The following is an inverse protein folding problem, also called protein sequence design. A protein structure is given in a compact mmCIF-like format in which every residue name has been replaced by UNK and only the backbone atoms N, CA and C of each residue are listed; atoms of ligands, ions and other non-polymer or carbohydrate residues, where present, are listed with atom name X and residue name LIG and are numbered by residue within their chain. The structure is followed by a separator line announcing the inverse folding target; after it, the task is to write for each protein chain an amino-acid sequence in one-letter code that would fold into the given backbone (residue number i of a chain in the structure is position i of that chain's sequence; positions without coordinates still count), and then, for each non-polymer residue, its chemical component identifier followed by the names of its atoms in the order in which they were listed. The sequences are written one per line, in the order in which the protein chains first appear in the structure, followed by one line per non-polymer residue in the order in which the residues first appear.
data_IF_105176034859
#
_entry.id   IF_105176034859
#
_cell.length_a   1.000
_cell.length_b   1.000
_cell.length_c   1.000
_cell.angle_alpha   90.00
_cell.angle_beta   90.00
_cell.angle_gamma   90.00
#
_symmetry.space_group_name_H-M   'P 1'
#
loop_
_entity.id
_entity.type
_entity.pdbx_description
1 polymer ?
#
# COMPACT_ATOMS: atom_id res chain seq x y z
N UNK A 1 -79.31 -39.91 15.73
CA UNK A 1 -78.80 -41.58 15.73
C UNK A 1 -77.56 -41.31 15.55
N UNK A 2 -76.77 -42.00 16.12
CA UNK A 2 -75.34 -42.26 16.78
C UNK A 2 -74.80 -43.54 15.63
N UNK A 3 -73.52 -42.60 15.30
CA UNK A 3 -72.17 -43.72 14.69
C UNK A 3 -71.16 -43.22 15.65
N UNK A 4 -70.01 -44.24 16.56
CA UNK A 4 -68.82 -43.73 16.83
C UNK A 4 -68.04 -44.67 16.19
N UNK A 5 -67.25 -43.74 15.74
CA UNK A 5 -65.67 -43.88 16.52
C UNK A 5 -64.67 -45.32 16.71
N UNK A 6 -63.26 -45.00 15.89
CA UNK A 6 -62.29 -45.99 16.17
C UNK A 6 -61.50 -46.58 15.36
N UNK A 7 -60.18 -46.56 15.19
CA UNK A 7 -59.53 -47.31 14.32
C UNK A 7 -58.20 -46.56 13.91
N UNK A 8 -57.53 -45.85 14.71
CA UNK A 8 -56.15 -45.93 15.04
C UNK A 8 -55.34 -46.81 13.89
N UNK A 9 -54.25 -46.24 14.11
CA UNK A 9 -52.93 -47.35 12.89
C UNK A 9 -53.29 -47.36 11.58
N UNK A 10 -52.61 -46.26 11.24
CA UNK A 10 -52.19 -45.90 9.62
C UNK A 10 -51.00 -45.51 10.09
N UNK A 11 -50.17 -46.44 10.82
CA UNK A 11 -48.86 -46.47 11.43
C UNK A 11 -47.43 -46.27 10.11
N UNK A 12 -47.00 -44.92 9.84
CA UNK A 12 -45.47 -45.15 9.67
C UNK A 12 -45.79 -45.01 7.80
N UNK A 13 -44.55 -44.16 6.96
CA UNK A 13 -44.35 -43.50 6.03
C UNK A 13 -45.05 -42.23 5.52
N UNK A 14 -44.76 -40.94 5.62
CA UNK A 14 -43.65 -40.41 5.17
C UNK A 14 -42.94 -39.14 6.35
N UNK A 15 -42.54 -39.88 6.51
CA UNK A 15 -41.53 -38.58 6.90
C UNK A 15 -40.71 -37.80 5.83
N UNK A 16 -41.21 -36.47 6.09
CA UNK A 16 -40.52 -35.70 4.74
C UNK A 16 -41.44 -34.38 4.10
N UNK A 17 -41.90 -33.61 4.81
CA UNK A 17 -42.33 -32.36 4.45
C UNK A 17 -42.06 -31.38 5.60
N UNK A 18 -41.00 -31.12 6.06
CA UNK A 18 -40.63 -29.66 6.69
C UNK A 18 -39.25 -28.97 5.95
N UNK A 19 -39.91 -28.46 5.19
CA UNK A 19 -39.52 -27.31 4.22
C UNK A 19 -40.39 -26.31 3.47
N UNK A 20 -40.04 -25.20 3.43
CA UNK A 20 -40.54 -24.55 2.92
C UNK A 20 -41.83 -23.45 4.00
N UNK A 21 -41.47 -22.69 4.56
CA UNK A 21 -40.74 -21.24 3.64
C UNK A 21 -39.91 -20.68 4.88
N UNK A 22 -38.52 -20.79 4.27
CA UNK A 22 -37.93 -19.74 5.03
C UNK A 22 -37.72 -18.71 3.88
N UNK A 23 -38.09 -17.45 4.45
CA UNK A 23 -38.19 -15.88 3.99
C UNK A 23 -36.93 -15.90 3.33
N UNK A 24 -36.82 -15.97 1.91
CA UNK A 24 -35.46 -15.60 1.17
C UNK A 24 -35.66 -13.46 1.30
N UNK A 25 -35.09 -12.94 2.42
CA UNK A 25 -34.79 -12.10 2.11
C UNK A 25 -34.16 -11.49 0.55
N UNK A 26 -34.66 -10.97 0.07
CA UNK A 26 -34.10 -9.99 -1.13
C UNK A 26 -33.45 -8.94 -0.53
N UNK A 27 -32.31 -9.81 -0.36
CA UNK A 27 -31.44 -8.04 0.09
C UNK A 27 -31.30 -7.59 -1.58
N UNK A 28 -32.24 -6.62 -1.34
CA UNK A 28 -31.81 -5.71 -2.90
C UNK A 28 -30.58 -4.92 -2.72
N UNK A 29 -29.39 -5.47 -3.67
CA UNK A 29 -28.77 -5.16 -4.14
C UNK A 29 -28.04 -3.65 -4.58
N UNK A 30 -28.93 -2.89 -3.68
CA UNK A 30 -28.71 -1.08 -4.21
C UNK A 30 -27.74 -0.95 -5.36
N UNK A 31 -28.39 -0.22 -6.29
CA UNK A 31 -27.87 -0.25 -7.78
C UNK A 31 -26.01 -0.27 -7.92
N UNK A 32 -25.45 -1.43 -8.15
CA UNK A 32 -24.07 -1.13 -8.32
C UNK A 32 -23.51 -0.26 -9.69
N UNK A 33 -23.52 0.88 -9.49
CA UNK A 33 -23.09 2.09 -10.21
C UNK A 33 -21.58 1.90 -10.25
N UNK A 34 -21.61 1.21 -11.31
CA UNK A 34 -20.13 0.58 -11.76
C UNK A 34 -19.46 1.82 -13.00
N UNK A 35 -19.64 2.97 -11.88
CA UNK A 35 -19.16 3.68 -13.06
C UNK A 35 -17.74 3.61 -13.72
N UNK A 36 -17.51 3.58 -15.03
CA UNK A 36 -16.83 2.94 -15.90
C UNK A 36 -16.79 4.40 -16.28
N UNK A 37 -15.32 5.18 -15.01
CA UNK A 37 -14.55 6.33 -15.45
C UNK A 37 -13.46 5.82 -16.76
N UNK A 38 -13.66 6.55 -18.14
CA UNK A 38 -12.57 6.19 -19.18
C UNK A 38 -11.22 6.79 -18.69
N UNK A 39 -10.41 5.47 -18.26
CA UNK A 39 -9.49 6.03 -17.41
C UNK A 39 -8.30 6.17 -18.65
N UNK A 40 -7.60 7.34 -18.94
CA UNK A 40 -6.59 7.55 -19.35
C UNK A 40 -5.90 6.30 -19.97
N UNK A 41 -5.21 5.71 -20.90
CA UNK A 41 -4.33 4.46 -20.48
C UNK A 41 -3.40 4.57 -19.59
N UNK A 42 -3.16 3.40 -18.85
CA UNK A 42 -1.53 3.39 -18.18
C UNK A 42 -0.78 3.77 -18.70
N UNK A 43 -0.05 5.00 -17.83
CA UNK A 43 1.26 5.48 -19.28
C UNK A 43 2.57 4.34 -19.63
N UNK A 44 2.93 4.45 -20.78
CA UNK A 44 3.96 3.25 -21.53
C UNK A 44 5.25 3.25 -20.37
N UNK A 45 5.96 2.35 -20.85
CA UNK A 45 6.78 1.84 -19.79
C UNK A 45 8.05 2.87 -20.30
N UNK A 46 8.01 3.31 -18.72
CA UNK A 46 9.09 5.03 -18.94
C UNK A 46 10.20 4.48 -18.91
N UNK A 47 10.86 2.95 -18.82
CA UNK A 47 12.47 2.91 -18.69
C UNK A 47 12.58 1.23 -18.66
N UNK A 48 13.40 1.39 -20.25
CA UNK A 48 13.60 0.29 -21.27
C UNK A 48 14.43 -0.64 -20.57
N UNK A 49 15.01 0.03 -19.22
CA UNK A 49 16.15 -1.02 -18.69
C UNK A 49 15.99 -0.16 -16.99
N UNK A 50 16.34 -0.90 -16.02
CA UNK A 50 16.61 -0.61 -14.81
C UNK A 50 16.89 0.47 -14.61
N UNK A 51 16.37 1.96 -13.80
CA UNK A 51 16.87 3.19 -14.22
C UNK A 51 17.94 3.47 -13.01
N UNK A 52 18.59 4.39 -13.76
CA UNK A 52 19.61 4.99 -12.71
C UNK A 52 18.87 5.79 -11.63
N UNK A 53 19.38 5.44 -10.10
CA UNK A 53 18.75 6.12 -9.25
C UNK A 53 19.26 7.03 -8.34
N UNK A 54 18.98 8.19 -8.25
CA UNK A 54 19.46 9.08 -7.48
C UNK A 54 19.21 8.86 -5.88
N UNK A 55 19.80 8.34 -4.67
CA UNK A 55 19.52 8.72 -3.48
C UNK A 55 19.24 10.13 -2.92
N UNK A 56 18.25 10.68 -2.61
CA UNK A 56 17.93 12.04 -1.68
C UNK A 56 18.72 12.15 -0.27
N UNK A 57 19.61 12.85 -0.43
CA UNK A 57 20.49 13.03 1.19
C UNK A 57 19.46 13.49 2.25
N UNK A 58 19.42 12.97 3.04
CA UNK A 58 18.57 13.16 4.34
C UNK A 58 16.73 12.67 3.88
N UNK A 59 16.64 12.29 3.04
CA UNK A 59 15.29 11.55 2.87
C UNK A 59 15.45 10.12 2.69
N UNK A 60 13.81 9.46 2.46
CA UNK A 60 13.44 8.21 1.76
C UNK A 60 12.95 8.03 0.49
N UNK A 61 13.19 9.32 -0.24
CA UNK A 61 12.80 9.11 -1.47
C UNK A 61 14.47 8.81 -2.46
N UNK A 62 13.96 8.28 -3.14
CA UNK A 62 15.21 7.91 -4.61
C UNK A 62 13.98 8.25 -5.57
N UNK A 63 15.27 8.74 -6.45
CA UNK A 63 14.62 9.90 -7.41
C UNK A 63 15.41 9.05 -9.21
N UNK A 64 14.20 8.52 -10.06
CA UNK A 64 14.70 8.10 -11.21
C UNK A 64 14.55 8.97 -12.09
N UNK A 65 15.43 9.61 -12.60
CA UNK A 65 15.47 10.88 -13.46
C UNK A 65 14.95 10.17 -14.99
N UNK A 66 13.62 11.07 -15.56
CA UNK A 66 13.83 10.58 -17.19
C UNK A 66 13.44 11.87 -17.42
N UNK A 67 13.96 11.67 -19.34
CA UNK A 67 13.54 13.21 -19.66
C UNK A 67 12.18 13.79 -19.56
N UNK A 68 11.19 12.83 -19.82
CA UNK A 68 9.93 12.88 -19.75
C UNK A 68 8.97 13.45 -18.49
N UNK A 69 9.45 12.95 -17.45
CA UNK A 69 8.34 12.68 -16.16
C UNK A 69 9.34 12.62 -15.56
N UNK A 70 8.68 12.95 -13.81
CA UNK A 70 9.32 12.82 -12.96
C UNK A 70 8.44 11.36 -12.44
N UNK A 71 10.14 10.73 -11.60
CA UNK A 71 9.47 9.24 -11.19
C UNK A 71 10.17 9.25 -9.77
N UNK A 72 9.94 9.20 -8.50
CA UNK A 72 10.32 8.97 -7.63
C UNK A 72 9.71 7.34 -7.00
N UNK A 73 11.08 6.98 -6.31
CA UNK A 73 10.46 5.50 -5.49
C UNK A 73 10.47 5.82 -3.75
N UNK A 74 9.50 5.78 -2.94
CA UNK A 74 9.33 5.48 -1.74
C UNK A 74 8.33 4.63 -1.02
N UNK A 75 8.68 4.38 -0.14
CA UNK A 75 7.63 2.65 0.34
C UNK A 75 6.95 1.90 -0.18
N UNK A 76 8.21 1.28 -0.78
CA UNK A 76 7.76 0.06 -1.98
C UNK A 76 6.40 0.31 -3.62
N UNK A 77 6.42 1.62 -3.27
CA UNK A 77 6.14 2.64 -4.89
C UNK A 77 6.52 3.44 -5.39
N UNK A 78 6.80 3.05 -6.69
CA UNK A 78 7.08 4.24 -8.11
C UNK A 78 5.86 5.21 -8.26
N UNK A 79 6.42 6.46 -8.07
CA UNK A 79 5.16 7.84 -7.75
C UNK A 79 6.07 8.39 -9.21
N UNK A 80 4.78 8.84 -10.48
CA UNK A 80 4.97 9.77 -10.94
C UNK A 80 3.78 11.14 -11.35
N UNK A 81 4.36 12.25 -10.81
CA UNK A 81 3.53 13.51 -11.05
C UNK A 81 3.16 13.32 -12.61
N UNK A 82 2.06 13.75 -13.39
CA UNK A 82 1.50 13.80 -14.97
C UNK A 82 0.49 14.65 -15.09
N UNK A 83 0.78 15.81 -15.26
CA UNK A 83 -0.59 17.09 -15.20
C UNK A 83 -0.89 16.92 -14.00
N UNK A 84 -2.24 17.00 -13.86
CA UNK A 84 -3.42 17.16 -12.86
C UNK A 84 -3.22 15.53 -12.30
N UNK A 85 -2.89 14.44 -12.48
CA UNK A 85 -2.85 13.27 -11.51
C UNK A 85 -1.41 12.65 -11.53
N UNK A 86 -1.38 11.81 -10.39
CA UNK A 86 -0.54 10.79 -9.98
C UNK A 86 -0.53 9.43 -10.84
N UNK A 87 0.40 9.10 -10.67
CA UNK A 87 0.76 7.70 -10.78
C UNK A 87 1.29 6.62 -10.14
N UNK A 88 1.10 5.46 -9.61
CA UNK A 88 1.82 4.38 -9.05
C UNK A 88 1.66 3.49 -9.26
N UNK A 89 3.20 2.69 -9.37
CA UNK A 89 3.59 1.26 -9.56
C UNK A 89 4.27 0.71 -8.57
N UNK A 90 4.15 -0.74 -8.54
CA UNK A 90 5.08 -1.68 -7.77
C UNK A 90 6.72 -1.63 -8.31
N UNK A 91 6.61 -1.41 -9.72
CA UNK A 91 7.85 -1.75 -10.49
C UNK A 91 8.52 -0.16 -11.22
N UNK A 92 9.45 0.00 -11.86
CA UNK A 92 9.83 1.16 -12.13
C UNK A 92 9.35 1.34 -13.95
N UNK A 93 8.91 0.06 -14.31
CA UNK A 93 8.29 -0.33 -15.83
C UNK A 93 6.57 -0.38 -15.75
N UNK A 94 6.22 -0.52 -14.66
CA UNK A 94 4.56 -0.38 -14.87
C UNK A 94 3.91 -1.97 -14.35
N UNK A 95 3.03 -2.25 -14.12
CA UNK A 95 2.03 -1.07 -14.39
C UNK A 95 1.60 -0.22 -13.33
N UNK A 96 1.36 1.24 -14.16
CA UNK A 96 1.19 2.67 -13.24
C UNK A 96 -0.60 2.64 -13.41
N UNK A 97 -1.19 2.82 -12.08
CA UNK A 97 -2.23 2.56 -11.85
C UNK A 97 -2.42 4.32 -11.22
N UNK A 98 -3.41 4.98 -11.74
CA UNK A 98 -4.06 6.40 -11.37
C UNK A 98 -4.34 6.16 -9.54
N UNK A 99 -3.63 7.51 -9.12
CA UNK A 99 -3.93 7.48 -7.57
C UNK A 99 -4.55 8.82 -7.52
N UNK A 100 -5.25 9.11 -6.35
CA UNK A 100 -5.28 11.14 -6.23
C UNK A 100 -4.14 11.45 -5.60
N UNK A 101 -3.88 12.51 -5.52
CA UNK A 101 -2.96 13.15 -5.10
C UNK A 101 -2.53 13.15 -3.06
N UNK A 102 -4.00 13.29 -2.68
CA UNK A 102 -4.36 12.87 -1.52
C UNK A 102 -3.43 11.96 -1.11
N UNK A 103 -3.46 10.42 -1.44
CA UNK A 103 -2.74 9.77 -1.65
C UNK A 103 -1.67 9.72 -1.45
N UNK A 104 -0.39 10.56 -1.94
CA UNK A 104 0.50 10.89 -2.55
C UNK A 104 1.31 10.99 -1.02
N UNK A 105 2.37 10.51 -0.77
CA UNK A 105 3.17 10.26 0.41
C UNK A 105 4.09 11.93 0.58
N UNK A 106 4.05 12.62 2.04
CA UNK A 106 5.05 13.80 1.54
C UNK A 106 5.82 14.00 1.55
N UNK A 107 6.64 12.86 1.77
CA UNK A 107 7.99 12.97 1.48
C UNK A 107 8.40 13.42 -0.35
N UNK A 108 6.95 12.03 -0.98
CA UNK A 108 7.12 12.38 -2.70
C UNK A 108 6.59 13.90 -2.43
N UNK A 109 6.28 14.14 -2.19
CA UNK A 109 5.13 15.54 -2.63
C UNK A 109 6.48 16.76 -2.30
N UNK A 110 7.58 16.34 -1.32
CA UNK A 110 8.52 17.36 -1.26
C UNK A 110 9.74 17.44 -1.94
N UNK A 111 9.65 16.49 -2.88
CA UNK A 111 10.79 16.57 -3.66
C UNK A 111 10.68 18.23 -4.43
N UNK A 112 12.19 18.98 -3.84
CA UNK A 112 11.77 19.96 -5.20
C UNK A 112 11.54 19.98 -6.58
N UNK A 113 10.55 20.44 -7.19
CA UNK A 113 10.55 20.81 -8.35
C UNK A 113 11.97 21.06 -9.60
N UNK A 114 12.67 21.35 -9.17
CA UNK A 114 14.16 21.74 -9.64
C UNK A 114 15.09 20.49 -8.77
N UNK A 115 14.72 19.29 -8.70
CA UNK A 115 15.80 18.39 -8.09
C UNK A 115 16.54 17.99 -9.34
N UNK A 116 16.62 18.38 -10.54
CA UNK A 116 17.56 17.64 -11.37
C UNK A 116 18.71 18.64 -11.30
N UNK A 117 18.51 19.85 -10.77
CA UNK A 117 19.63 20.93 -10.41
C UNK A 117 19.72 20.55 -9.73
N UNK A 118 19.32 20.15 -8.07
CA UNK A 118 19.42 19.92 -7.02
C UNK A 118 20.58 19.08 -6.63
N UNK A 119 20.60 18.17 -7.53
CA UNK A 119 21.15 16.92 -7.29
C UNK A 119 21.53 16.30 -8.17
N UNK A 120 22.28 17.28 -9.02
CA UNK A 120 22.96 16.70 -10.80
C UNK A 120 24.27 16.60 -10.19
N UNK A 121 24.56 16.78 -8.90
CA UNK A 121 25.98 16.47 -8.40
C UNK A 121 26.10 15.00 -7.20
N UNK A 122 24.56 14.33 -7.42
CA UNK A 122 24.69 13.11 -6.92
C UNK A 122 25.30 11.99 -7.24
N UNK A 123 25.54 11.18 -6.91
CA UNK A 123 25.94 10.14 -7.43
C UNK A 123 25.15 9.19 -7.48
N UNK A 124 24.89 8.76 -8.96
CA UNK A 124 24.04 7.59 -9.44
C UNK A 124 24.07 6.30 -9.33
N UNK A 125 22.99 5.51 -9.03
CA UNK A 125 23.39 4.01 -8.73
C UNK A 125 22.60 2.96 -9.60
N UNK A 126 22.41 2.33 -9.91
CA UNK A 126 22.17 1.11 -11.11
C UNK A 126 20.32 0.80 -9.67
N UNK A 127 19.79 0.98 -10.21
CA UNK A 127 18.26 0.39 -9.25
C UNK A 127 18.26 -0.90 -8.46
N UNK A 128 18.96 -2.04 -9.78
CA UNK A 128 19.54 -2.89 -9.43
C UNK A 128 20.13 -3.55 -7.73
N UNK A 129 20.83 -2.54 -7.17
CA UNK A 129 21.52 -2.23 -5.99
C UNK A 129 20.64 -1.97 -4.91
N UNK A 130 19.84 -1.15 -5.13
CA UNK A 130 18.68 -0.71 -4.24
C UNK A 130 18.09 -1.51 -3.17
N UNK A 131 18.02 -2.67 -3.53
CA UNK A 131 17.80 -4.08 -2.18
C UNK A 131 18.87 -4.03 -1.43
N UNK A 132 19.91 -4.21 -1.95
CA UNK A 132 21.01 -3.69 -0.68
C UNK A 132 21.49 -2.45 0.03
N UNK A 133 21.19 -1.61 -0.70
CA UNK A 133 21.26 -0.27 -0.05
C UNK A 133 20.00 -0.13 1.21
N UNK A 134 19.18 -0.53 0.39
CA UNK A 134 17.70 -0.32 2.11
C UNK A 134 18.23 -0.99 2.65
N UNK A 135 18.85 -2.32 2.96
CA UNK A 135 19.15 -3.42 3.82
C UNK A 135 20.06 -2.86 4.49
N UNK A 136 20.96 -1.64 4.39
CA UNK A 136 22.03 -1.37 4.69
C UNK A 136 21.33 -0.10 5.54
N UNK A 137 20.95 1.15 4.80
CA UNK A 137 20.05 1.85 5.65
C UNK A 137 19.46 1.20 6.86
N UNK A 138 18.29 0.46 6.79
CA UNK A 138 17.68 -0.11 7.50
C UNK A 138 18.29 -0.59 8.62
N UNK A 139 19.67 -0.89 8.94
CA UNK A 139 20.48 -1.72 9.32
C UNK A 139 20.95 -0.41 10.41
N UNK A 140 21.45 0.81 10.12
CA UNK A 140 22.05 1.92 10.75
C UNK A 140 21.01 2.07 10.85
N UNK A 141 19.38 2.85 10.64
CA UNK A 141 18.32 3.31 11.79
C UNK A 141 18.10 2.39 12.81
N UNK A 142 18.64 0.75 12.68
CA UNK A 142 18.16 -0.09 13.72
C UNK A 142 19.29 0.12 15.31
N UNK A 143 20.19 0.53 14.72
CA UNK A 143 21.50 0.43 15.07
C UNK A 143 21.69 1.90 15.99
N UNK A 144 21.41 2.88 15.22
CA UNK A 144 21.30 4.59 15.47
C UNK A 144 19.81 4.30 16.52
N UNK A 145 18.86 3.76 16.84
CA UNK A 145 17.64 3.68 18.06
C UNK A 145 18.24 2.96 18.67
N UNK A 146 18.71 2.19 18.53
CA UNK A 146 19.76 1.15 19.97
C UNK A 146 20.44 1.81 20.65
N UNK A 147 21.71 2.79 19.91
CA UNK A 147 22.54 3.58 21.01
C UNK A 147 21.40 4.56 21.58
N UNK A 148 20.50 5.21 21.18
CA UNK A 148 19.49 5.83 21.82
C UNK A 148 18.91 5.60 22.89
N UNK A 149 18.44 4.69 22.89
CA UNK A 149 17.77 3.83 23.79
C UNK A 149 18.72 3.18 24.81
N UNK A 150 19.40 2.57 24.51
CA UNK A 150 20.97 2.39 25.51
C UNK A 150 21.26 3.59 26.22
N UNK A 151 21.56 4.65 25.67
CA UNK A 151 21.85 6.18 26.22
C UNK A 151 21.23 6.73 26.94
N UNK A 152 19.39 6.80 26.72
CA UNK A 152 18.31 7.01 27.40
C UNK A 152 18.73 6.21 28.88
N UNK A 153 18.96 4.83 28.87
CA UNK A 153 18.99 3.85 30.22
C UNK A 153 20.06 3.96 30.93
N UNK A 154 21.24 4.46 30.30
CA UNK A 154 22.26 4.88 31.14
C UNK A 154 22.30 5.80 31.94
N UNK A 155 21.51 7.06 31.31
CA UNK A 155 21.18 8.49 31.96
C UNK A 155 19.91 8.13 32.90
N UNK A 156 19.26 6.85 33.12
CA UNK A 156 18.33 7.32 34.09
C UNK A 156 18.53 6.14 35.26
N UNK A 157 19.84 5.41 35.11
CA UNK A 157 20.14 4.72 35.71
C UNK A 157 21.17 5.55 37.17
N UNK A 158 21.97 6.36 36.00
CA UNK A 158 22.71 6.92 36.96
C UNK A 158 21.99 8.36 37.66
N UNK A 159 21.04 8.62 37.65
CA UNK A 159 20.23 9.58 38.33
C UNK A 159 19.33 8.88 39.95
N UNK A 160 19.38 7.96 39.93
CA UNK A 160 18.56 6.84 40.73
C UNK A 160 19.62 6.49 42.09
N UNK A 161 21.04 6.68 41.71
CA UNK A 161 21.98 6.55 42.64
C UNK A 161 22.02 7.60 43.65
N UNK A 162 21.72 8.94 43.88
CA UNK A 162 21.94 9.86 44.45
C UNK A 162 20.86 10.75 45.14
N UNK A 163 19.93 9.56 45.72
CA UNK A 163 19.45 9.93 47.25
C UNK A 163 20.42 9.27 48.41
N UNK A 164 20.86 9.81 49.24
CA UNK A 164 21.34 9.46 50.52
C UNK A 164 21.20 10.23 51.25
#
# INVERSE_FOLDING_TARGET
MKKNIYGLFGLIAVTGVLLTFGWVQETTAGPHLSIRIPLPPPPPFLFPRPPEIIVVPRSEVVIAPHPEVDVFFYGDYWWSPRGNRWYRSRNYNGPWNVINSRYVPSHVRGVPRDYRTVYEREPRYPYENHDRWIKQRNQEKRERKAWRDHNKENKQGRGRGRSN
#
